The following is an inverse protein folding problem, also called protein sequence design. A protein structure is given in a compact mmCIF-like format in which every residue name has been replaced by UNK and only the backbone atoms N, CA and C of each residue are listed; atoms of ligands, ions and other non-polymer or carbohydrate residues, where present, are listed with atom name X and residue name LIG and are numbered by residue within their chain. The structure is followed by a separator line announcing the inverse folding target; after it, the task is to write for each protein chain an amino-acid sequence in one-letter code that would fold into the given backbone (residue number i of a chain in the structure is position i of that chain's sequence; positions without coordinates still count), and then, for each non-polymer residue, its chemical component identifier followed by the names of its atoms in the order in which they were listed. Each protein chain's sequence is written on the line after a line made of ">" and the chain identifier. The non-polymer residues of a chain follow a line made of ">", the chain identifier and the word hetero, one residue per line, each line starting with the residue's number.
data_IF_195062307327
#
_entry.id   IF_195062307327
#
_cell.length_a   1.000
_cell.length_b   1.000
_cell.length_c   1.000
_cell.angle_alpha   90.00
_cell.angle_beta   90.00
_cell.angle_gamma   90.00
#
_symmetry.space_group_name_H-M   'P 1'
#
loop_
_entity.id
_entity.type
_entity.pdbx_description
1 polymer ?
#
# COMPACT_ATOMS: atom_id res chain seq x y z
N UNK A 1 -13.27 6.29 -39.19
CA UNK A 1 -12.19 5.64 -38.27
C UNK A 1 -12.72 4.74 -37.06
N UNK A 2 -12.32 4.02 -36.67
CA UNK A 2 -13.10 2.97 -35.59
C UNK A 2 -12.38 3.10 -34.51
N UNK A 3 -12.76 3.58 -32.95
CA UNK A 3 -11.68 3.57 -31.89
C UNK A 3 -10.98 2.27 -31.79
N UNK A 4 -9.83 2.27 -31.10
CA UNK A 4 -9.04 1.09 -30.93
C UNK A 4 -9.72 1.16 -29.69
N UNK A 5 -10.16 0.23 -29.03
CA UNK A 5 -10.28 -0.02 -27.51
C UNK A 5 -8.94 -0.55 -27.34
N UNK A 6 -8.44 -0.95 -26.84
CA UNK A 6 -6.91 -1.28 -25.61
C UNK A 6 -7.55 -1.81 -24.79
N UNK A 7 -8.27 -3.07 -24.94
CA UNK A 7 -8.35 -4.00 -24.27
C UNK A 7 -6.96 -4.51 -23.52
N UNK A 8 -6.73 -3.90 -21.99
CA UNK A 8 -5.75 -4.86 -21.47
C UNK A 8 -6.38 -5.61 -20.82
N UNK A 9 -5.41 -7.06 -21.70
CA UNK A 9 -6.11 -8.45 -21.76
C UNK A 9 -4.99 -8.73 -20.17
N UNK A 10 -5.57 -9.16 -19.26
CA UNK A 10 -5.42 -9.55 -17.86
C UNK A 10 -4.23 -10.66 -18.61
N UNK A 11 -3.15 -10.68 -18.48
CA UNK A 11 -2.14 -11.41 -18.67
C UNK A 11 -2.29 -12.55 -17.15
N UNK A 12 -3.14 -14.21 -17.65
CA UNK A 12 -2.51 -14.84 -16.74
C UNK A 12 -1.35 -14.89 -15.83
N UNK A 13 -1.55 -15.08 -14.71
CA UNK A 13 -0.38 -14.97 -14.13
C UNK A 13 1.00 -15.22 -14.52
N UNK A 14 2.01 -14.57 -14.76
CA UNK A 14 3.32 -14.51 -14.68
C UNK A 14 4.06 -15.41 -13.45
N UNK A 15 3.75 -16.61 -13.02
CA UNK A 15 4.29 -17.26 -12.22
C UNK A 15 5.96 -16.34 -11.56
N UNK A 16 5.97 -15.53 -10.89
CA UNK A 16 6.53 -14.42 -10.30
C UNK A 16 7.86 -15.31 -9.90
N UNK A 17 7.88 -16.34 -9.64
CA UNK A 17 9.43 -17.07 -9.36
C UNK A 17 9.43 -18.66 -9.27
N UNK A 18 10.51 -19.02 -10.46
CA UNK A 18 10.61 -20.53 -9.89
C UNK A 18 11.27 -20.77 -9.04
N UNK A 19 11.58 -20.12 -8.16
CA UNK A 19 12.59 -20.14 -7.33
C UNK A 19 11.89 -20.84 -5.67
N UNK A 20 10.86 -21.05 -5.71
CA UNK A 20 10.39 -21.97 -4.91
C UNK A 20 9.84 -20.97 -3.54
N UNK A 21 10.28 -19.39 -3.53
CA UNK A 21 9.86 -18.51 -2.30
C UNK A 21 8.59 -17.99 -2.62
N UNK A 22 8.41 -17.65 -3.90
CA UNK A 22 6.80 -17.48 -4.31
C UNK A 22 5.85 -17.90 -3.51
N UNK A 23 5.52 -17.98 -2.65
CA UNK A 23 4.24 -18.38 -1.68
C UNK A 23 2.76 -17.64 -2.95
N UNK A 24 1.94 -18.33 -3.49
CA UNK A 24 1.13 -18.39 -4.13
C UNK A 24 -0.19 -17.58 -3.79
N UNK A 25 -0.97 -16.68 -3.99
CA UNK A 25 -2.26 -16.25 -3.36
C UNK A 25 -2.98 -17.40 -3.16
N UNK A 26 -3.58 -17.40 -2.11
CA UNK A 26 -4.66 -18.05 -1.63
C UNK A 26 -5.67 -17.44 -0.80
N UNK A 27 -7.08 -17.92 -0.74
CA UNK A 27 -8.23 -17.00 -0.06
C UNK A 27 -8.27 -16.66 1.61
N UNK A 28 -6.99 -17.73 2.09
CA UNK A 28 -6.83 -17.65 3.45
C UNK A 28 -6.07 -16.26 3.81
N UNK A 29 -5.09 -16.54 2.65
CA UNK A 29 -4.15 -14.81 3.18
C UNK A 29 -5.16 -13.58 2.58
N UNK A 30 -5.97 -13.83 2.02
CA UNK A 30 -7.18 -12.57 1.89
C UNK A 30 -8.03 -12.31 3.21
N UNK A 31 -8.38 -13.51 3.96
CA UNK A 31 -8.93 -13.10 5.39
C UNK A 31 -7.95 -12.11 6.38
N UNK A 32 -6.25 -12.55 5.96
CA UNK A 32 -5.47 -11.85 7.11
C UNK A 32 -5.21 -10.47 6.35
N UNK A 33 -5.30 -10.17 5.43
CA UNK A 33 -4.36 -9.05 4.62
C UNK A 33 -5.31 -7.52 5.25
N UNK A 34 -4.30 -6.88 5.29
CA UNK A 34 -4.73 -5.66 6.09
C UNK A 34 -5.81 -4.87 4.94
N UNK A 35 -5.22 -4.88 4.07
CA UNK A 35 -5.69 -4.07 2.89
C UNK A 35 -7.37 -4.37 2.83
N UNK A 36 -7.68 -5.53 3.51
CA UNK A 36 -8.87 -5.87 2.95
C UNK A 36 -9.82 -5.46 4.46
N UNK A 37 -8.68 -5.70 5.72
CA UNK A 37 -9.58 -4.51 6.83
C UNK A 37 -9.62 -3.20 6.84
N UNK A 38 -8.79 -2.44 5.73
CA UNK A 38 -8.92 -1.17 5.93
C UNK A 38 -9.85 -0.65 4.99
N UNK A 39 -10.98 -1.59 4.55
CA UNK A 39 -12.12 -0.78 3.28
C UNK A 39 -13.10 -1.09 4.78
N UNK A 40 -12.61 -1.61 5.84
CA UNK A 40 -13.97 -1.58 7.05
C UNK A 40 -13.76 -0.80 8.26
N UNK A 41 -12.51 0.10 7.92
CA UNK A 41 -12.78 1.30 8.59
C UNK A 41 -13.61 2.33 8.57
N UNK A 42 -14.21 2.44 10.03
CA UNK A 42 -15.36 3.67 9.67
C UNK A 42 -15.44 5.02 8.54
N UNK A 43 -15.96 4.98 7.84
CA UNK A 43 -16.13 6.43 7.42
C UNK A 43 -16.05 7.80 7.96
N UNK A 44 -16.51 7.46 9.09
CA UNK A 44 -16.12 8.62 10.42
C UNK A 44 -14.91 8.94 11.28
N UNK A 45 -14.39 7.78 11.07
CA UNK A 45 -12.87 7.51 11.92
C UNK A 45 -11.90 8.19 10.85
N UNK A 46 -11.28 9.24 11.65
CA UNK A 46 -10.04 9.86 10.53
C UNK A 46 -8.97 8.95 11.25
N UNK A 47 -8.27 8.59 9.92
CA UNK A 47 -7.18 7.92 9.84
C UNK A 47 -6.01 8.50 9.53
N UNK A 48 -4.78 8.27 10.45
CA UNK A 48 -3.58 8.70 9.86
C UNK A 48 -2.46 8.12 9.84
N UNK A 49 -2.00 7.63 8.86
CA UNK A 49 -0.38 7.07 8.87
C UNK A 49 0.90 8.05 8.75
N UNK A 50 1.03 8.64 9.86
CA UNK A 50 2.33 9.26 10.45
C UNK A 50 3.26 9.10 9.68
N UNK A 51 3.94 7.81 9.19
CA UNK A 51 5.03 7.78 8.47
C UNK A 51 4.72 6.64 7.54
N UNK A 52 5.17 6.75 6.10
CA UNK A 52 4.97 5.89 5.27
C UNK A 52 6.67 6.07 4.82
N UNK A 53 7.29 5.18 4.50
CA UNK A 53 8.91 5.11 3.98
C UNK A 53 9.02 5.07 2.72
N UNK A 54 9.43 5.46 1.50
CA UNK A 54 9.09 5.35 0.09
C UNK A 54 10.87 4.16 0.22
N UNK A 55 11.67 4.11 0.97
CA UNK A 55 12.46 3.30 1.01
C UNK A 55 11.99 1.97 1.77
N UNK A 56 11.01 2.25 2.61
CA UNK A 56 10.72 0.69 3.40
C UNK A 56 11.05 -0.58 2.58
N UNK A 57 12.09 -1.45 2.28
CA UNK A 57 11.78 -3.04 1.85
C UNK A 57 11.41 -4.14 2.53
N UNK A 58 11.09 -3.81 3.61
CA UNK A 58 9.80 -4.36 4.63
C UNK A 58 8.70 -4.60 4.53
N UNK A 59 8.42 -3.38 4.49
CA UNK A 59 6.72 -2.96 4.34
C UNK A 59 7.02 -1.88 3.34
N UNK A 60 6.50 -2.09 2.47
CA UNK A 60 6.63 -1.72 0.65
C UNK A 60 5.54 -0.52 0.55
N UNK A 61 6.36 0.64 0.03
CA UNK A 61 5.30 1.81 -0.20
C UNK A 61 4.14 1.33 -0.83
N UNK A 62 4.11 0.38 -1.45
CA UNK A 62 3.15 -0.05 -2.61
C UNK A 62 1.95 -0.61 -1.91
N UNK A 63 2.26 -1.25 -0.54
CA UNK A 63 1.59 -1.74 0.28
C UNK A 63 0.26 -1.39 0.78
N UNK A 64 1.23 -0.15 1.57
CA UNK A 64 0.31 0.65 1.95
C UNK A 64 -0.14 1.33 1.44
N UNK A 65 0.37 2.82 -0.02
CA UNK A 65 -0.68 2.99 -0.89
C UNK A 65 -1.96 2.20 -1.15
N UNK A 66 -1.84 0.90 -1.29
CA UNK A 66 -3.27 0.00 -1.52
C UNK A 66 -4.31 0.10 -0.64
N UNK A 67 -3.70 -0.04 1.01
CA UNK A 67 -3.98 0.14 2.03
C UNK A 67 -4.68 0.92 2.16
N UNK A 68 -4.06 2.09 2.08
CA UNK A 68 -4.67 3.86 1.68
C UNK A 68 -5.80 4.17 0.80
N UNK A 69 -5.83 3.98 -0.13
CA UNK A 69 -6.37 3.66 -0.81
C UNK A 69 -8.15 2.98 -0.89
N UNK A 70 -7.90 2.16 -0.01
CA UNK A 70 -8.87 1.29 0.51
C UNK A 70 -9.84 1.89 1.31
N UNK A 71 -8.97 2.85 2.54
CA UNK A 71 -10.18 3.41 3.85
C UNK A 71 -10.96 4.24 3.00
N UNK A 72 -12.00 4.11 3.48
CA UNK A 72 -13.30 4.87 2.74
C UNK A 72 -13.35 6.39 3.49
N UNK A 73 -13.35 6.67 4.66
CA UNK A 73 -13.15 7.60 5.79
C UNK A 73 -12.31 8.33 5.57
N UNK A 74 -12.43 10.06 6.44
CA UNK A 74 -11.23 10.63 6.48
C UNK A 74 -9.34 9.87 6.73
N UNK A 75 -9.20 10.67 5.76
CA UNK A 75 -7.56 9.98 5.84
C UNK A 75 -6.61 10.74 5.29
N UNK A 76 -5.08 10.72 5.86
CA UNK A 76 -4.09 11.28 5.88
C UNK A 76 -2.81 10.42 5.74
N UNK A 77 -2.01 10.42 4.82
CA UNK A 77 -0.72 9.60 5.15
C UNK A 77 0.27 10.56 4.82
N UNK A 78 1.41 10.23 5.81
CA UNK A 78 2.73 11.02 4.99
C UNK A 78 3.88 10.36 4.56
N UNK A 79 4.17 10.48 3.55
CA UNK A 79 5.33 9.93 2.87
C UNK A 79 6.65 10.81 3.05
N UNK A 80 7.93 10.25 3.18
CA UNK A 80 9.05 10.39 3.85
C UNK A 80 9.93 9.38 3.00
N UNK A 81 10.84 10.75 1.96
CA UNK A 81 11.50 9.99 0.72
C UNK A 81 12.67 9.41 2.08
N UNK A 82 13.74 8.75 1.39
CA UNK A 82 14.57 8.18 1.85
C UNK A 82 14.58 7.27 3.16
N UNK A 83 13.34 7.39 3.82
CA UNK A 83 12.64 6.47 5.30
C UNK A 83 12.55 5.15 4.55
N UNK A 84 13.76 3.73 5.30
CA UNK A 84 13.72 2.76 5.43
C UNK A 84 12.90 1.73 6.47
N UNK A 85 12.99 0.82 6.78
CA UNK A 85 12.42 -0.10 7.65
C UNK A 85 12.97 0.05 9.29
N UNK A 86 14.53 0.68 9.49
CA UNK A 86 14.93 0.70 10.48
C UNK A 86 15.23 2.02 10.28
N UNK A 87 15.29 3.13 9.24
CA UNK A 87 16.07 4.45 9.43
C UNK A 87 14.61 5.42 9.10
N UNK A 88 14.69 6.23 10.31
CA UNK A 88 13.83 8.07 9.62
C UNK A 88 15.19 8.83 9.78
N UNK A 89 14.72 9.50 8.20
CA UNK A 89 15.19 10.76 7.77
C UNK A 89 15.20 11.72 9.35
N UNK A 90 16.18 12.44 9.55
CA UNK A 90 16.38 13.82 10.63
C UNK A 90 14.35 14.57 9.88
N UNK A 91 14.08 15.05 11.22
CA UNK A 91 12.94 15.71 11.21
C UNK A 91 13.04 17.19 10.93
N UNK A 92 12.20 17.52 10.41
CA UNK A 92 12.23 19.19 9.70
C UNK A 92 10.73 19.65 9.80
N UNK A 93 10.71 20.95 9.97
CA UNK A 93 9.43 21.87 10.48
C UNK A 93 8.45 21.43 8.80
N UNK A 94 6.64 20.52 9.48
CA UNK A 94 6.34 20.35 8.31
C UNK A 94 6.55 19.06 8.29
N UNK A 95 7.58 18.10 7.84
CA UNK A 95 7.99 16.68 8.26
C UNK A 95 6.52 15.93 8.51
N UNK A 96 6.54 16.18 9.94
CA UNK A 96 5.64 15.48 10.90
C UNK A 96 3.95 15.78 11.00
N UNK A 97 2.80 14.87 10.90
CA UNK A 97 1.44 15.33 11.25
C UNK A 97 1.55 15.67 13.02
N UNK A 98 1.50 16.32 13.46
CA UNK A 98 1.27 17.00 14.64
C UNK A 98 0.24 17.24 14.99
N UNK A 99 -0.63 15.95 15.87
CA UNK A 99 -1.69 15.73 16.13
C UNK A 99 -2.35 17.15 17.61
#
# INVERSE_FOLDING_TARGET
>A
MRPTRIRFRMRRERKISSDGWYIPWTDSMGYYDAVNFAKRIPATCRTVITRAGLGDYCCPPMGLAKLFNNIPGNKEIKWVQGSQHGYVPPSYKGRDIVR
#
